data_IF_854453360681
#
_entry.id   IF_854453360681
#
_cell.length_a   1.000
_cell.length_b   1.000
_cell.length_c   1.000
_cell.angle_alpha   90.00
_cell.angle_beta   90.00
_cell.angle_gamma   90.00
#
_symmetry.space_group_name_H-M   'P 1'
#
loop_
_entity.id
_entity.type
_entity.pdbx_description
1 polymer ?
#
# COMPACT_ATOMS: atom_id res chain seq x y z
N UNK A 1 8.59 0.48 -20.38
CA UNK A 1 7.71 0.95 -19.23
C UNK A 1 7.70 0.20 -18.07
N UNK A 2 7.52 -1.15 -18.24
CA UNK A 2 7.53 -2.29 -17.25
C UNK A 2 8.53 -2.59 -16.66
N UNK A 3 9.94 -2.93 -17.24
CA UNK A 3 10.81 -2.79 -16.77
C UNK A 3 11.58 -2.16 -15.22
N UNK A 4 11.02 -0.75 -15.02
CA UNK A 4 11.33 -0.03 -14.11
C UNK A 4 10.10 -0.29 -12.95
N UNK A 5 9.27 -0.61 -13.55
CA UNK A 5 7.77 -1.11 -12.22
C UNK A 5 7.96 -2.08 -11.78
N UNK A 6 8.25 -3.25 -12.99
CA UNK A 6 7.52 -4.32 -12.71
C UNK A 6 8.22 -4.84 -12.18
N UNK A 7 9.71 -4.61 -11.36
CA UNK A 7 10.36 -5.23 -10.15
C UNK A 7 9.94 -4.95 -8.89
N UNK A 8 8.83 -4.09 -8.40
CA UNK A 8 7.96 -3.95 -7.25
C UNK A 8 6.80 -4.86 -7.28
N UNK A 9 6.01 -5.37 -7.93
CA UNK A 9 4.98 -6.01 -8.20
C UNK A 9 5.14 -7.30 -7.24
N UNK A 10 6.17 -8.30 -7.48
CA UNK A 10 5.57 -9.29 -6.88
C UNK A 10 5.78 -8.92 -5.22
N UNK A 11 7.08 -8.08 -4.78
CA UNK A 11 7.11 -7.56 -3.30
C UNK A 11 5.65 -7.03 -2.53
N UNK A 12 5.32 -6.56 -3.66
CA UNK A 12 4.00 -5.61 -3.30
C UNK A 12 2.67 -6.94 -2.78
N UNK A 13 2.69 -7.48 -3.80
CA UNK A 13 1.59 -8.89 -3.73
C UNK A 13 1.73 -9.65 -2.52
N UNK A 14 2.76 -10.03 -2.47
CA UNK A 14 3.41 -10.90 -1.43
C UNK A 14 3.17 -10.32 0.18
N UNK A 15 3.43 -8.65 0.28
CA UNK A 15 3.29 -7.99 1.31
C UNK A 15 1.74 -8.28 1.68
N UNK A 16 0.55 -8.01 0.91
CA UNK A 16 -0.67 -7.76 0.60
C UNK A 16 -1.06 -9.50 0.95
N UNK A 17 -0.81 -10.38 0.54
CA UNK A 17 -1.32 -11.53 0.16
C UNK A 17 -0.89 -12.64 1.15
N UNK A 18 0.75 -12.56 1.58
CA UNK A 18 1.00 -14.07 1.81
C UNK A 18 1.90 -13.30 3.40
N UNK A 19 1.08 -13.88 4.43
CA UNK A 19 1.61 -13.33 5.92
C UNK A 19 3.17 -14.07 6.00
N UNK A 20 3.96 -14.87 5.21
CA UNK A 20 5.20 -15.64 5.87
C UNK A 20 6.34 -14.65 4.63
N UNK A 21 5.93 -13.47 4.01
CA UNK A 21 6.81 -13.02 3.30
C UNK A 21 7.92 -12.42 3.60
N UNK A 22 8.85 -12.76 3.69
CA UNK A 22 10.48 -12.55 4.27
C UNK A 22 10.63 -10.80 3.45
N UNK A 23 11.15 -9.97 4.73
CA UNK A 23 11.00 -8.34 4.36
C UNK A 23 12.14 -8.19 3.77
N UNK A 24 13.43 -8.99 4.26
CA UNK A 24 14.14 -8.88 3.28
C UNK A 24 14.92 -9.43 2.54
N UNK A 25 14.07 -10.49 1.87
CA UNK A 25 13.73 -10.78 0.19
C UNK A 25 12.76 -9.87 -0.26
N UNK A 26 11.39 -9.15 0.41
CA UNK A 26 10.83 -8.38 -0.75
C UNK A 26 11.53 -7.07 -1.14
N UNK A 27 12.92 -6.83 -0.36
CA UNK A 27 13.78 -5.81 -0.43
C UNK A 27 15.02 -5.91 -1.14
N UNK A 28 15.75 -6.80 -0.96
CA UNK A 28 16.37 -6.86 -2.21
C UNK A 28 16.60 -7.82 -3.38
N UNK A 29 15.15 -8.73 -3.43
CA UNK A 29 14.53 -9.31 -4.63
C UNK A 29 13.70 -8.17 -5.39
N UNK A 30 13.32 -7.03 -4.95
CA UNK A 30 13.01 -5.77 -5.69
C UNK A 30 14.44 -4.87 -6.42
N UNK A 31 14.96 -4.72 -6.27
CA UNK A 31 16.51 -3.64 -6.00
C UNK A 31 17.42 -4.68 -6.95
N UNK A 32 17.67 -6.06 -6.92
CA UNK A 32 18.66 -7.17 -7.51
C UNK A 32 17.75 -7.22 -9.06
N UNK A 33 15.90 -7.54 -8.60
CA UNK A 33 15.18 -7.51 -10.08
C UNK A 33 15.40 -6.81 -10.90
N UNK A 34 15.22 -4.89 -10.21
CA UNK A 34 15.23 -3.59 -10.94
C UNK A 34 16.77 -3.89 -11.72
N UNK A 35 17.77 -3.99 -11.06
CA UNK A 35 19.41 -4.37 -11.68
C UNK A 35 19.35 -4.91 -12.77
N UNK A 36 19.27 -6.46 -12.33
CA UNK A 36 19.28 -7.39 -13.63
C UNK A 36 18.18 -7.28 -14.59
N UNK A 37 17.08 -6.65 -14.69
CA UNK A 37 15.86 -5.86 -15.93
C UNK A 37 16.31 -5.28 -16.48
N UNK A 38 17.31 -3.55 -15.78
CA UNK A 38 17.84 -2.94 -16.52
C UNK A 38 19.14 -3.46 -17.36
N UNK A 39 19.98 -3.87 -16.85
CA UNK A 39 20.71 -4.45 -17.59
C UNK A 39 20.50 -5.58 -18.29
N UNK A 40 19.62 -6.69 -18.12
CA UNK A 40 18.91 -7.45 -19.49
C UNK A 40 18.41 -7.03 -21.12
N UNK A 41 17.38 -5.79 -20.36
CA UNK A 41 17.21 -4.32 -21.31
C UNK A 41 18.49 -3.99 -22.06
N UNK A 42 19.21 -2.97 -21.56
CA UNK A 42 20.18 -2.79 -22.32
C UNK A 42 21.06 -3.59 -22.84
N UNK A 43 21.62 -4.75 -22.52
CA UNK A 43 22.05 -5.27 -22.98
C UNK A 43 21.76 -6.38 -24.43
N UNK A 44 20.11 -6.25 -24.18
CA UNK A 44 19.50 -7.13 -25.65
C UNK A 44 19.47 -6.00 -27.00
N UNK A 45 19.23 -4.82 -26.16
CA UNK A 45 19.00 -3.68 -27.35
C UNK A 45 20.65 -3.72 -27.91
N UNK A 46 21.92 -3.22 -26.87
CA UNK A 46 23.21 -3.30 -28.00
C UNK A 46 23.46 -4.67 -28.26
N UNK A 47 22.91 -5.86 -27.86
CA UNK A 47 23.02 -7.30 -28.77
C UNK A 47 22.28 -7.26 -30.37
N UNK A 48 21.14 -6.91 -29.95
CA UNK A 48 20.07 -7.36 -31.49
C UNK A 48 20.61 -5.83 -32.64
N UNK A 49 20.93 -4.12 -32.07
CA UNK A 49 20.88 -3.59 -32.35
C UNK A 49 21.84 -2.87 -32.81
N UNK A 50 23.03 -3.53 -32.16
CA UNK A 50 24.68 -2.86 -32.02
C UNK A 50 24.52 -1.17 -31.55
N UNK A 51 23.99 -0.60 -31.30
CA UNK A 51 23.99 0.62 -30.77
C UNK A 51 22.72 0.37 -29.44
N UNK A 52 22.93 1.44 -28.89
CA UNK A 52 22.58 2.19 -27.87
C UNK A 52 21.39 3.40 -28.01
N UNK A 53 20.57 3.87 -28.62
CA UNK A 53 19.10 4.47 -29.07
C UNK A 53 18.12 4.68 -28.69
N UNK A 54 17.46 5.51 -28.43
CA UNK A 54 15.66 5.66 -28.69
C UNK A 54 14.65 4.58 -29.34
N UNK A 55 15.60 4.05 -30.20
CA UNK A 55 14.53 3.58 -31.25
C UNK A 55 15.03 1.75 -31.20
N UNK A 56 16.77 1.38 -30.43
CA UNK A 56 17.28 0.31 -30.05
C UNK A 56 16.69 -0.09 -28.98
N UNK A 57 16.64 0.79 -27.88
CA UNK A 57 15.93 0.37 -26.66
C UNK A 57 14.34 0.42 -26.54
N UNK A 58 13.56 1.50 -27.77
CA UNK A 58 12.52 1.48 -27.39
C UNK A 58 11.54 0.11 -28.53
N UNK A 59 12.63 -0.55 -28.97
CA UNK A 59 12.01 -1.75 -29.76
C UNK A 59 11.51 -2.96 -28.90
N UNK A 60 10.55 -3.68 -29.78
CA UNK A 60 9.59 -4.63 -29.08
C UNK A 60 10.63 -5.96 -28.19
N UNK A 61 11.82 -6.42 -28.61
CA UNK A 61 12.41 -7.52 -28.46
C UNK A 61 13.31 -7.04 -26.50
N UNK A 62 13.90 -5.90 -26.88
CA UNK A 62 14.50 -5.50 -25.62
C UNK A 62 13.47 -4.75 -24.54
N UNK A 63 12.66 -4.57 -24.60
CA UNK A 63 11.77 -4.20 -24.06
C UNK A 63 10.85 -5.09 -23.40
N UNK A 64 10.59 -5.98 -24.32
CA UNK A 64 9.81 -7.77 -23.60
C UNK A 64 11.03 -8.29 -22.53
N UNK A 65 11.86 -8.20 -23.12
CA UNK A 65 13.23 -8.77 -22.35
C UNK A 65 13.42 -8.18 -21.04
N UNK A 66 13.18 -7.33 -20.95
CA UNK A 66 13.45 -6.51 -19.81
C UNK A 66 12.26 -6.12 -18.62
N UNK A 67 11.25 -6.26 -18.83
CA UNK A 67 10.22 -6.43 -18.56
C UNK A 67 9.85 -8.26 -17.67
N UNK A 68 9.93 -8.65 -18.70
CA UNK A 68 9.74 -10.26 -18.40
C UNK A 68 10.82 -10.73 -17.04
N UNK A 69 12.18 -9.90 -16.93
CA UNK A 69 13.53 -10.17 -15.93
C UNK A 69 13.13 -9.36 -14.68
N UNK A 70 11.99 -8.27 -15.28
CA UNK A 70 11.74 -7.62 -14.58
C UNK A 70 10.80 -8.37 -13.14
N UNK A 71 10.06 -8.94 -13.92
CA UNK A 71 8.74 -9.83 -13.27
C UNK A 71 9.11 -10.96 -12.61
N UNK A 72 10.07 -11.88 -13.48
CA UNK A 72 10.76 -13.06 -12.92
C UNK A 72 11.32 -13.65 -11.98
N UNK A 73 12.87 -12.19 -12.09
CA UNK A 73 13.58 -12.42 -10.82
C UNK A 73 13.26 -12.13 -9.18
N UNK A 74 12.91 -11.08 -9.17
CA UNK A 74 11.83 -10.78 -7.68
C UNK A 74 11.00 -12.07 -7.51
N UNK A 75 10.30 -12.39 -8.03
CA UNK A 75 9.49 -14.12 -7.60
C UNK A 75 10.53 -15.09 -7.42
N UNK A 76 11.78 -15.09 -8.24
CA UNK A 76 12.55 -16.36 -8.22
C UNK A 76 13.40 -15.97 -6.86
N UNK A 77 13.66 -15.07 -6.06
CA UNK A 77 14.42 -14.80 -4.81
C UNK A 77 13.38 -14.23 -3.85
N UNK A 78 11.79 -14.07 -3.74
CA UNK A 78 11.50 -14.00 -2.84
C UNK A 78 10.41 -15.14 -2.36
N UNK A 79 10.07 -15.75 -3.55
CA UNK A 79 9.18 -16.95 -2.80
C UNK A 79 10.01 -18.20 -2.21
N UNK A 80 11.53 -18.95 -2.87
CA UNK A 80 12.39 -19.78 -1.92
C UNK A 80 12.61 -19.19 -0.48
N UNK A 81 12.88 -17.76 -0.83
CA UNK A 81 13.24 -16.93 0.75
C UNK A 81 12.63 -17.25 1.60
N UNK A 82 11.51 -16.65 1.82
CA UNK A 82 10.27 -16.69 1.96
C UNK A 82 9.69 -18.17 2.82
N UNK A 83 10.09 -19.17 2.17
CA UNK A 83 9.90 -20.74 2.17
C UNK A 83 11.15 -21.19 3.18
N UNK A 84 12.14 -20.43 3.06
CA UNK A 84 13.36 -20.10 4.27
C UNK A 84 13.52 -19.90 5.51
N UNK A 85 13.32 -18.64 5.38
CA UNK A 85 13.36 -17.75 6.51
C UNK A 85 11.79 -17.04 6.19
N UNK A 86 10.29 -17.52 6.87
CA UNK A 86 9.80 -16.68 6.75
C UNK A 86 9.83 -15.75 7.64
N UNK A 87 8.73 -14.42 7.61
CA UNK A 87 8.72 -13.81 8.87
C UNK A 87 7.31 -13.36 8.87
N UNK A 88 6.87 -14.00 9.86
CA UNK A 88 5.10 -14.15 10.03
C UNK A 88 4.84 -13.00 10.51
N UNK A 89 4.87 -11.74 9.33
CA UNK A 89 4.11 -10.05 9.72
C UNK A 89 2.52 -10.33 10.00
N UNK A 90 1.90 -9.25 11.04
CA UNK A 90 0.83 -8.85 11.14
C UNK A 90 0.80 -7.72 11.12
N UNK A 91 -0.23 -7.39 9.84
CA UNK A 91 -0.50 -5.91 9.92
C UNK A 91 -1.19 -5.40 11.43
N UNK A 92 -1.10 -6.01 12.56
CA UNK A 92 -1.86 -5.38 13.71
C UNK A 92 -1.43 -4.30 14.25
N UNK A 93 -0.48 -3.78 13.96
CA UNK A 93 0.06 -2.25 14.31
C UNK A 93 -0.26 -0.81 13.39
N UNK A 94 -0.46 -1.72 11.96
CA UNK A 94 -1.08 -0.51 11.38
C UNK A 94 -2.57 -0.38 11.54
N UNK A 95 -3.02 -1.40 11.91
CA UNK A 95 -4.83 -1.32 11.90
C UNK A 95 -4.98 -0.61 13.20
N UNK A 96 -4.43 -0.86 14.28
CA UNK A 96 -4.40 -0.09 15.38
C UNK A 96 -4.57 1.35 15.56
N UNK A 97 -3.93 1.98 13.95
CA UNK A 97 -3.58 2.71 14.13
C UNK A 97 -5.21 3.54 13.44
N UNK A 98 -5.67 2.81 12.68
CA UNK A 98 -7.40 3.67 12.77
C UNK A 98 -8.64 3.03 13.26
N UNK A 99 -8.09 2.36 14.54
CA UNK A 99 -8.98 2.34 15.62
C UNK A 99 -9.93 4.04 16.18
N UNK A 100 -10.96 4.28 16.30
CA UNK A 100 -11.11 4.93 16.89
C UNK A 100 -10.74 5.33 19.00
N UNK A 101 -10.41 6.54 19.40
CA UNK A 101 -10.29 6.17 20.45
C UNK A 101 -11.50 5.78 21.68
N UNK A 102 -11.57 4.88 21.44
CA UNK A 102 -12.76 5.00 22.71
C UNK A 102 -12.80 4.78 24.31
N UNK A 103 -12.36 6.50 24.43
CA UNK A 103 -12.97 6.98 25.79
C UNK A 103 -13.78 5.84 26.93
N UNK A 104 -12.95 5.01 27.50
CA UNK A 104 -13.69 4.25 28.40
C UNK A 104 -14.25 5.34 29.92
N UNK A 105 -15.56 5.58 29.46
CA UNK A 105 -16.62 6.11 30.15
C UNK A 105 -17.67 5.03 31.01
N UNK A 106 -17.43 4.09 31.18
CA UNK A 106 -17.29 3.24 32.44
C UNK A 106 -16.99 2.60 33.48
N UNK A 107 -16.32 3.20 34.39
CA UNK A 107 -16.32 2.16 35.44
C UNK A 107 -17.68 2.42 36.75
N UNK A 108 -18.08 0.79 36.83
CA UNK A 108 -19.03 0.94 38.26
C UNK A 108 -18.62 1.37 39.16
N UNK A 109 -18.95 1.88 39.90
CA UNK A 109 -18.50 2.26 41.66
C UNK A 109 -18.72 1.20 42.06
N UNK A 110 -17.98 0.69 43.11
CA UNK A 110 -18.16 0.20 44.32
C UNK A 110 -16.83 0.42 45.79
N UNK A 111 -17.59 0.73 46.72
CA UNK A 111 -17.53 1.47 47.42
C UNK A 111 -16.27 1.35 48.96
N UNK A 112 -15.46 2.08 49.18
CA UNK A 112 -15.44 1.98 51.13
C UNK A 112 -15.04 3.29 51.29
N UNK A 113 -14.86 4.23 52.60
CA UNK A 113 -14.98 5.09 53.10
C UNK A 113 -13.26 5.15 53.62
N UNK A 114 -13.19 6.08 54.59
CA UNK A 114 -12.10 6.80 54.33
C UNK A 114 -11.15 6.62 55.35
N UNK A 115 -10.05 6.97 55.36
CA UNK A 115 -8.96 7.43 56.21
C UNK A 115 -7.70 8.59 55.96
N UNK A 116 -8.34 9.90 56.57
CA UNK A 116 -6.92 11.09 56.57
C UNK A 116 -5.61 10.89 57.01
N UNK A 117 -5.06 11.42 56.37
CA UNK A 117 -4.09 12.47 57.10
C UNK A 117 -3.11 13.18 55.81
N UNK A 118 -3.24 14.35 55.60
CA UNK A 118 -2.07 15.36 55.90
C UNK A 118 -1.02 15.39 54.41
N UNK A 119 -1.43 16.75 54.21
CA UNK A 119 -0.26 17.98 54.05
C UNK A 119 1.08 17.69 53.35
N UNK A 120 1.19 18.66 51.65
CA UNK A 120 2.36 19.39 51.73
C UNK A 120 2.54 19.84 50.19
N UNK A 121 2.00 20.88 50.04
CA UNK A 121 1.92 22.08 48.94
C UNK A 121 2.97 22.18 49.27
N UNK A 122 3.91 22.28 47.81
CA UNK A 122 4.41 23.65 47.46
C UNK A 122 5.25 23.51 46.07
N UNK A 123 5.49 24.56 45.04
CA UNK A 123 4.96 25.13 44.04
C UNK A 123 6.93 25.54 43.50
N UNK A 124 6.43 25.54 42.00
CA UNK A 124 7.74 26.35 41.43
C UNK A 124 8.48 26.06 40.42
N UNK A 125 8.59 25.46 39.62
CA UNK A 125 8.91 26.56 38.19
C UNK A 125 10.49 26.98 37.42
N UNK A 126 10.68 26.57 37.03
CA UNK A 126 11.56 26.70 35.34
C UNK A 126 12.14 26.28 34.21
N UNK A 127 11.71 26.34 33.12
CA UNK A 127 12.27 26.43 31.47
C UNK A 127 13.90 25.83 31.91
N UNK A 128 13.98 25.13 30.89
CA UNK A 128 15.32 24.27 30.10
C UNK A 128 15.29 23.65 28.72
N UNK A 129 16.14 24.63 27.67
CA UNK A 129 16.10 23.38 26.54
C UNK A 129 17.13 22.42 26.53
N UNK A 130 17.18 21.46 25.54
CA UNK A 130 18.07 21.22 24.81
C UNK A 130 18.86 19.41 24.57
N UNK A 131 18.67 19.16 23.32
CA UNK A 131 19.28 18.14 22.54
C UNK A 131 19.49 16.78 23.01
N UNK A 132 19.25 15.95 22.24
CA UNK A 132 19.56 14.43 22.10
C UNK A 132 20.47 13.64 22.81
N UNK A 133 20.31 12.53 23.33
CA UNK A 133 21.06 11.35 23.27
C UNK A 133 20.74 10.04 23.58
N UNK A 134 20.75 9.00 22.95
CA UNK A 134 20.01 7.60 23.25
C UNK A 134 20.78 6.94 24.77
N UNK A 135 19.49 6.59 25.69
CA UNK A 135 20.20 4.79 26.03
C UNK A 135 19.32 4.55 26.91
N UNK A 136 18.74 3.32 27.28
CA UNK A 136 18.49 3.02 28.41
C UNK A 136 17.23 2.41 29.70
N UNK A 137 16.48 1.88 29.23
CA UNK A 137 15.51 1.78 30.25
C UNK A 137 14.46 2.18 31.06
N UNK A 138 13.09 1.73 31.03
CA UNK A 138 11.94 1.34 31.90
C UNK A 138 11.16 3.02 31.71
N UNK A 139 9.75 2.49 31.31
CA UNK A 139 8.88 2.20 32.50
C UNK A 139 7.77 1.71 31.04
N UNK A 140 7.12 0.38 31.19
CA UNK A 140 5.98 -0.47 30.53
C UNK A 140 4.84 0.41 31.47
N UNK A 141 3.90 0.94 30.76
CA UNK A 141 3.19 1.67 31.24
C UNK A 141 2.29 2.41 30.12
N UNK A 142 1.98 2.02 29.22
CA UNK A 142 0.47 2.22 28.35
C UNK A 142 -0.27 1.41 27.65
N UNK A 143 -1.16 0.57 28.95
CA UNK A 143 -2.17 -0.10 28.24
C UNK A 143 -2.76 0.66 27.33
N UNK A 144 -2.53 0.53 25.92
CA UNK A 144 -2.84 0.83 24.96
C UNK A 144 -4.58 -0.36 24.56
N UNK A 145 -5.75 0.58 25.09
CA UNK A 145 -6.67 -0.40 25.17
C UNK A 145 -7.09 -1.43 23.59
N UNK A 146 -6.96 -2.80 23.70
CA UNK A 146 -7.45 -3.45 22.80
C UNK A 146 -8.60 -3.34 22.35
N UNK A 147 -8.64 -2.20 21.25
CA UNK A 147 -10.42 -2.42 20.55
C UNK A 147 -9.51 -3.16 19.26
N UNK A 148 -10.55 -4.76 19.50
CA UNK A 148 -10.42 -5.73 18.50
C UNK A 148 -11.70 -4.86 17.20
N UNK A 149 -11.07 -4.38 16.21
CA UNK A 149 -11.93 -4.40 15.23
C UNK A 149 -12.19 -5.60 14.57
N UNK A 150 -13.45 -6.11 15.02
CA UNK A 150 -13.70 -7.34 14.76
C UNK A 150 -14.16 -7.34 13.08
N UNK A 151 -13.72 -7.84 12.31
CA UNK A 151 -13.69 -7.68 10.96
C UNK A 151 -15.17 -8.08 11.11
N UNK A 152 -16.12 -7.43 10.33
CA UNK A 152 -17.52 -7.86 10.10
C UNK A 152 -17.18 -9.33 9.25
N UNK A 153 -18.07 -10.35 10.25
CA UNK A 153 -18.03 -11.89 9.71
C UNK A 153 -18.81 -11.62 8.05
N UNK A 154 -17.78 -11.58 7.07
CA UNK A 154 -18.24 -11.44 5.88
C UNK A 154 -19.31 -12.70 5.50
N UNK A 155 -20.09 -12.71 5.17
CA UNK A 155 -20.96 -13.95 4.70
C UNK A 155 -20.04 -14.70 3.95
N UNK A 156 -19.67 -16.07 4.09
CA UNK A 156 -18.67 -16.84 3.27
C UNK A 156 -19.11 -17.75 1.85
N UNK A 157 -20.27 -17.08 1.81
CA UNK A 157 -21.08 -17.24 0.12
C UNK A 157 -20.54 -15.55 -0.77
N UNK A 158 -20.57 -14.27 0.34
CA UNK A 158 -20.46 -13.08 -0.66
C UNK A 158 -18.49 -13.10 -0.79
N UNK A 159 -17.94 -13.99 0.44
CA UNK A 159 -16.45 -13.87 0.02
C UNK A 159 -15.74 -14.32 -1.24
N UNK A 160 -17.18 -15.70 -1.42
CA UNK A 160 -16.45 -16.71 -2.90
C UNK A 160 -16.79 -16.08 -3.75
N UNK A 161 -17.91 -15.54 -3.97
CA UNK A 161 -18.65 -14.64 -4.71
C UNK A 161 -17.57 -13.46 -5.33
N UNK A 162 -17.24 -12.74 -4.27
CA UNK A 162 -15.93 -11.46 -4.59
C UNK A 162 -15.34 -12.17 -5.20
N UNK A 163 -14.39 -12.91 -4.58
CA UNK A 163 -12.60 -13.69 -5.50
C UNK A 163 -12.99 -14.89 -6.81
N UNK A 164 -14.67 -15.11 -6.66
CA UNK A 164 -14.87 -15.86 -7.99
C UNK A 164 -14.62 -14.76 -9.29
N UNK A 165 -15.31 -13.83 -8.72
CA UNK A 165 -16.09 -12.52 -9.67
C UNK A 165 -14.47 -12.05 -9.82
N UNK A 166 -13.38 -11.71 -8.90
CA UNK A 166 -12.41 -11.22 -9.15
C UNK A 166 -11.39 -11.87 -9.97
N UNK A 167 -11.28 -13.03 -9.76
CA UNK A 167 -10.47 -14.22 -10.83
C UNK A 167 -10.84 -14.02 -12.23
N UNK A 168 -12.58 -14.27 -12.24
CA UNK A 168 -12.98 -14.16 -14.19
C UNK A 168 -12.50 -12.86 -13.75
N UNK A 169 -12.84 -11.54 -13.80
CA UNK A 169 -12.83 -10.50 -13.99
C UNK A 169 -10.85 -10.31 -14.50
N UNK A 170 -10.23 -10.84 -13.44
CA UNK A 170 -8.76 -10.67 -13.69
C UNK A 170 -8.19 -11.67 -14.87
N UNK A 171 -8.71 -12.47 -15.10
CA UNK A 171 -8.51 -13.60 -16.71
C UNK A 171 -9.02 -13.04 -17.45
N UNK A 172 -10.29 -12.43 -17.81
CA UNK A 172 -10.62 -11.34 -18.32
C UNK A 172 -9.93 -10.52 -19.22
N UNK A 173 -9.40 -9.63 -18.46
CA UNK A 173 -9.11 -8.72 -18.52
C UNK A 173 -7.21 -8.39 -19.24
N UNK A 174 -7.07 -9.35 -18.02
CA UNK A 174 -5.07 -9.55 -18.53
C UNK A 174 -5.08 -10.71 -19.24
N UNK A 175 -5.95 -11.69 -19.34
CA UNK A 175 -5.37 -12.46 -20.59
C UNK A 175 -6.23 -12.38 -21.97
N UNK A 176 -7.98 -12.18 -21.25
CA UNK A 176 -8.65 -12.14 -22.74
C UNK A 176 -8.38 -10.80 -23.25
N UNK A 177 -8.21 -10.29 -23.26
CA UNK A 177 -8.33 -8.41 -24.30
C UNK A 177 -7.33 -8.35 -24.81
N UNK A 178 -5.61 -8.79 -24.04
CA UNK A 178 -4.78 -8.27 -25.07
C UNK A 178 -4.58 -9.76 -25.42
N UNK A 179 -5.33 -10.88 -25.55
CA UNK A 179 -5.34 -12.10 -26.28
C UNK A 179 -6.44 -11.66 -27.85
N UNK A 180 -7.50 -10.89 -27.58
CA UNK A 180 -8.04 -10.10 -28.46
C UNK A 180 -7.42 -9.37 -29.52
N UNK A 181 -6.33 -8.60 -28.94
CA UNK A 181 -5.49 -7.80 -29.75
C UNK A 181 -4.56 -8.42 -30.66
N UNK A 182 -4.18 -9.41 -30.12
CA UNK A 182 -3.39 -10.58 -31.06
C UNK A 182 -3.42 -11.03 -32.28
N UNK A 183 -4.88 -11.18 -32.23
CA UNK A 183 -5.38 -11.90 -33.24
C UNK A 183 -5.84 -11.44 -34.59
N UNK A 184 -5.93 -10.53 -34.57
CA UNK A 184 -5.58 -9.80 -36.23
C UNK A 184 -3.75 -9.19 -36.29
N UNK A 185 -3.54 -9.90 -36.83
CA UNK A 185 -2.43 -9.72 -38.01
C UNK A 185 -2.03 -7.93 -38.46
N UNK A 186 -3.30 -7.99 -39.09
CA UNK A 186 -3.75 -6.14 -39.56
C UNK A 186 -4.86 -5.96 -38.90
N UNK A 187 -4.78 -4.54 -38.51
CA UNK A 187 -5.94 -4.21 -38.12
C UNK A 187 -6.93 -3.42 -39.58
N UNK A 188 -7.74 -3.10 -39.35
CA UNK A 188 -8.51 -1.88 -39.76
C UNK A 188 -8.10 -0.55 -39.41
N UNK A 189 -8.42 0.62 -40.16
CA UNK A 189 -8.04 1.98 -39.77
C UNK A 189 -9.54 2.05 -38.20
N UNK A 190 -10.68 1.95 -38.93
CA UNK A 190 -11.82 1.99 -38.13
C UNK A 190 -11.63 0.72 -37.19
N UNK A 191 -11.71 -0.48 -36.61
CA UNK A 191 -11.07 -1.39 -35.46
C UNK A 191 -10.22 -0.93 -35.01
N UNK A 192 -9.19 -0.29 -35.13
CA UNK A 192 -8.30 0.38 -34.29
C UNK A 192 -8.24 1.74 -33.79
N UNK A 193 -9.06 2.31 -34.31
CA UNK A 193 -9.62 3.75 -33.71
C UNK A 193 -11.29 3.71 -32.99
N UNK A 194 -12.00 2.32 -32.81
CA UNK A 194 -12.33 2.06 -31.52
C UNK A 194 -12.42 1.73 -30.55
N UNK A 195 -11.05 0.80 -31.14
CA UNK A 195 -10.50 0.11 -30.23
C UNK A 195 -9.65 1.28 -28.94
N UNK A 196 -9.21 1.87 -29.76
CA UNK A 196 -8.34 2.66 -28.60
C UNK A 196 -9.11 4.06 -27.72
N UNK A 197 -10.02 4.52 -28.78
CA UNK A 197 -11.13 5.45 -28.46
C UNK A 197 -11.77 4.66 -26.81
N UNK A 198 -12.39 3.19 -27.23
CA UNK A 198 -12.99 2.52 -25.72
C UNK A 198 -11.42 2.75 -24.53
N UNK A 199 -10.65 2.25 -24.55
CA UNK A 199 -9.20 2.93 -24.11
C UNK A 199 -9.37 3.87 -23.44
N UNK A 200 -9.01 4.67 -23.95
CA UNK A 200 -9.02 6.38 -23.68
C UNK A 200 -9.97 6.74 -23.01
N UNK A 201 -11.31 5.97 -23.11
CA UNK A 201 -12.38 6.28 -22.18
C UNK A 201 -12.71 5.70 -21.41
N UNK A 202 -12.17 4.69 -20.90
CA UNK A 202 -12.51 3.55 -19.65
C UNK A 202 -11.30 4.29 -19.01
N UNK A 203 -9.76 5.01 -19.82
CA UNK A 203 -8.77 5.69 -18.60
C UNK A 203 -9.53 6.53 -18.14
N UNK A 204 -10.13 7.75 -18.96
CA UNK A 204 -10.98 9.10 -18.00
C UNK A 204 -11.78 8.45 -17.00
N UNK A 205 -12.54 7.80 -17.40
CA UNK A 205 -13.93 7.10 -16.32
C UNK A 205 -13.18 6.70 -14.68
N UNK A 206 -11.78 5.80 -15.33
CA UNK A 206 -11.12 5.49 -14.16
C UNK A 206 -10.52 6.68 -13.44
N UNK A 207 -9.71 7.43 -14.16
CA UNK A 207 -9.09 8.38 -13.61
C UNK A 207 -9.96 8.87 -12.69
N UNK A 208 -11.12 9.92 -13.01
CA UNK A 208 -12.52 10.28 -12.52
C UNK A 208 -12.98 9.27 -11.43
N UNK A 209 -12.92 8.31 -11.13
CA UNK A 209 -13.34 7.45 -10.16
C UNK A 209 -12.28 7.06 -9.29
N UNK A 210 -10.87 7.26 -9.15
CA UNK A 210 -9.97 6.96 -8.19
C UNK A 210 -9.69 8.49 -7.38
N UNK A 211 -9.96 9.54 -8.72
CA UNK A 211 -9.90 11.25 -8.20
C UNK A 211 -10.75 11.80 -6.98
N UNK A 212 -12.27 11.21 -7.01
CA UNK A 212 -13.05 11.94 -6.64
C UNK A 212 -13.81 11.26 -5.83
N UNK A 213 -13.69 9.93 -5.95
CA UNK A 213 -14.35 8.83 -4.70
C UNK A 213 -13.15 9.03 -3.55
N UNK A 214 -12.67 9.16 -3.56
CA UNK A 214 -11.75 9.48 -2.15
C UNK A 214 -11.69 10.43 -1.32
N UNK A 215 -11.85 11.73 -1.81
CA UNK A 215 -12.72 12.93 -1.69
C UNK A 215 -13.87 12.82 -1.27
N UNK A 216 -14.77 12.44 -1.84
CA UNK A 216 -15.97 12.31 -2.02
C UNK A 216 -16.16 11.39 -0.12
N UNK A 217 -15.45 10.29 -0.15
CA UNK A 217 -15.72 9.59 0.83
C UNK A 217 -15.08 10.62 2.55
N UNK A 218 -14.11 11.10 2.48
CA UNK A 218 -12.95 11.90 3.43
C UNK A 218 -14.43 13.63 3.57
N UNK A 219 -15.15 13.95 3.03
CA UNK A 219 -15.61 14.95 3.21
C UNK A 219 -15.58 15.53 4.74
N UNK A 220 -16.57 14.67 5.31
CA UNK A 220 -16.83 14.70 6.44
C UNK A 220 -15.56 15.36 7.04
N UNK A 221 -14.30 14.33 7.07
CA UNK A 221 -12.66 14.53 7.86
C UNK A 221 -12.59 16.33 7.22
N UNK A 222 -12.36 16.53 6.21
CA UNK A 222 -12.28 17.74 5.47
C UNK A 222 -12.88 18.60 6.09
N UNK A 223 -13.86 18.28 6.25
CA UNK A 223 -15.01 19.80 7.12
C UNK A 223 -14.34 19.96 8.31
N UNK A 224 -13.94 18.59 8.95
CA UNK A 224 -14.14 19.21 10.72
C UNK A 224 -12.74 19.41 10.64
N UNK A 225 -11.17 19.04 9.57
CA UNK A 225 -10.48 19.83 9.89
C UNK A 225 -10.15 21.43 9.36
N UNK A 226 -10.95 21.71 8.41
CA UNK A 226 -11.33 23.26 7.81
C UNK A 226 -11.97 23.84 8.85
N UNK A 227 -12.71 23.11 9.35
CA UNK A 227 -13.40 23.98 10.51
C UNK A 227 -12.94 24.62 11.68
N UNK A 228 -11.93 23.14 12.13
CA UNK A 228 -10.82 23.30 13.12
C UNK A 228 -9.83 24.60 13.01
N UNK A 229 -8.85 24.71 11.64
CA UNK A 229 -8.40 25.62 11.43
C UNK A 229 -9.27 27.12 11.37
N UNK A 230 -10.29 27.18 11.08
CA UNK A 230 -11.02 28.20 10.90
C UNK A 230 -11.45 28.72 12.30
N UNK A 231 -11.68 27.54 13.25
CA UNK A 231 -11.88 28.35 14.83
C UNK A 231 -10.29 28.41 15.60
N UNK A 232 -9.76 27.93 15.59
CA UNK A 232 -8.09 28.02 15.62
C UNK A 232 -7.65 29.41 14.89
N UNK A 233 -7.95 30.06 13.69
CA UNK A 233 -7.46 31.20 13.13
C UNK A 233 -9.02 32.95 13.47
N UNK A 234 -10.00 32.42 14.31
CA UNK A 234 -10.79 32.98 14.52
C UNK A 234 -10.89 33.12 16.70
N UNK A 235 -10.03 32.41 16.65
CA UNK A 235 -9.84 32.92 18.51
C UNK A 235 -10.24 32.12 19.13
N UNK A 236 -12.00 31.48 18.64
CA UNK A 236 -13.06 30.90 19.26
C UNK A 236 -12.95 29.82 19.92
N UNK A 237 -12.37 29.67 21.63
CA UNK A 237 -11.73 28.55 22.17
C UNK A 237 -13.00 27.60 22.56
N UNK A 238 -13.64 26.11 21.59
CA UNK A 238 -14.39 25.56 22.04
C UNK A 238 -14.56 25.22 23.91
N UNK A 239 -15.45 25.64 24.00
CA UNK A 239 -15.94 25.43 25.90
C UNK A 239 -16.91 23.81 25.36
#
# INVERSE_FOLDING_TARGET
MGTLIGAGVAPVCAALCWKQANKAACVYGSLLGLALAIMSWLVTAQSLFGELTVDSTGADYPVLVGNLVAIMVPILILVPASYIWPDNYDWSETRAIQAPDELDLDSPAEPSTPDVEKAGFDKSSQDGQVIATLDGKMHEHSAIPKHKHEVPDLDPKTERFTTILSIILSVLLILLIPAFMCIPKIWSVGGLTAWTAIIIGWMFCSAGIVIVWPVVESRGALLNMASGIVSDLTGRKRM
#
